data_IF_247250035356
#
_entry.id   IF_247250035356
#
_cell.length_a   1.000
_cell.length_b   1.000
_cell.length_c   1.000
_cell.angle_alpha   90.00
_cell.angle_beta   90.00
_cell.angle_gamma   90.00
#
_symmetry.space_group_name_H-M   'P 1'
#
loop_
_entity.id
_entity.type
_entity.pdbx_description
1 polymer ?
#
# COMPACT_ATOMS: atom_id res chain seq x y z
N UNK A 1 -4.21 -23.15 6.90
CA UNK A 1 -3.01 -23.15 7.43
C UNK A 1 -2.68 -21.27 7.14
N UNK A 2 -2.87 -19.91 8.33
CA UNK A 2 -2.58 -18.76 7.12
C UNK A 2 -1.36 -18.82 6.65
N UNK A 3 -1.01 -18.91 5.40
CA UNK A 3 0.21 -18.42 4.60
C UNK A 3 0.69 -17.01 4.70
N UNK A 4 1.63 -16.78 5.65
CA UNK A 4 2.20 -15.46 5.97
C UNK A 4 3.20 -15.14 4.69
N UNK A 5 3.88 -16.08 3.96
CA UNK A 5 4.84 -15.84 2.97
C UNK A 5 4.23 -14.59 1.63
N UNK A 6 3.29 -14.73 1.80
CA UNK A 6 2.49 -14.04 0.65
C UNK A 6 2.82 -12.64 1.12
N UNK A 7 3.31 -11.85 2.37
CA UNK A 7 3.97 -10.47 2.11
C UNK A 7 5.48 -10.47 2.13
N UNK A 8 5.73 -11.48 1.93
CA UNK A 8 7.53 -11.51 1.44
C UNK A 8 7.43 -11.34 -0.23
N UNK A 9 6.46 -12.46 -0.61
CA UNK A 9 6.19 -12.16 -2.25
C UNK A 9 5.53 -10.79 -2.87
N UNK A 10 4.70 -10.39 -1.88
CA UNK A 10 4.66 -8.78 -1.97
C UNK A 10 5.95 -8.04 -2.27
N UNK A 11 6.89 -8.15 -1.20
CA UNK A 11 7.78 -7.28 -0.80
C UNK A 11 8.71 -7.52 -1.71
N UNK A 12 8.93 -8.75 -2.47
CA UNK A 12 9.62 -9.00 -3.62
C UNK A 12 9.35 -8.44 -4.73
N UNK A 13 7.69 -7.86 -4.79
CA UNK A 13 7.57 -7.65 -6.19
C UNK A 13 7.58 -6.54 -5.77
N UNK A 14 7.72 -5.53 -4.91
CA UNK A 14 7.88 -4.04 -4.76
C UNK A 14 9.47 -3.63 -5.15
N UNK A 15 10.39 -4.73 -4.50
CA UNK A 15 11.50 -4.60 -4.54
C UNK A 15 11.71 -4.15 -6.32
N UNK A 16 11.37 -5.50 -7.33
CA UNK A 16 11.94 -5.82 -8.17
C UNK A 16 11.20 -4.36 -9.11
N UNK A 17 9.84 -3.93 -8.91
CA UNK A 17 9.56 -2.29 -9.25
C UNK A 17 10.33 -1.02 -8.79
N UNK A 18 11.13 -1.29 -7.59
CA UNK A 18 12.16 -0.31 -7.29
C UNK A 18 13.16 -0.74 -8.24
N UNK A 19 14.04 -1.51 -8.69
CA UNK A 19 15.20 -1.81 -9.17
C UNK A 19 14.60 -1.75 -10.41
N UNK A 20 13.64 -1.64 -11.29
CA UNK A 20 13.09 -1.75 -12.88
C UNK A 20 12.09 -1.13 -12.58
N UNK A 21 12.50 0.50 -12.51
CA UNK A 21 11.07 1.29 -12.55
C UNK A 21 10.20 1.72 -13.66
N UNK A 22 9.21 1.12 -13.80
CA UNK A 22 8.10 1.68 -15.13
C UNK A 22 7.27 3.05 -15.14
N UNK A 23 6.70 3.16 -16.07
CA UNK A 23 5.56 4.79 -15.70
C UNK A 23 4.34 4.13 -15.92
N UNK A 24 4.32 2.84 -15.85
CA UNK A 24 3.15 1.50 -15.77
C UNK A 24 2.79 0.89 -14.35
N UNK A 25 4.03 1.29 -13.81
CA UNK A 25 4.03 0.69 -12.01
C UNK A 25 3.21 1.72 -11.20
N UNK A 26 2.63 1.78 -10.52
CA UNK A 26 1.78 2.98 -9.03
C UNK A 26 3.09 2.74 -8.25
N UNK A 27 3.66 1.93 -7.92
CA UNK A 27 4.73 1.80 -7.06
C UNK A 27 6.06 2.24 -7.77
N UNK A 28 6.31 2.26 -8.76
CA UNK A 28 6.92 2.93 -9.32
C UNK A 28 7.15 4.32 -9.06
N UNK A 29 5.60 5.02 -9.38
CA UNK A 29 5.44 6.59 -9.84
C UNK A 29 5.63 6.93 -8.46
N UNK A 30 5.31 6.00 -6.87
CA UNK A 30 5.36 6.67 -5.62
C UNK A 30 6.55 6.96 -5.42
N UNK A 31 8.10 5.87 -5.40
CA UNK A 31 8.76 5.63 -5.41
C UNK A 31 9.92 7.15 -6.49
N UNK A 32 9.73 7.79 -7.42
CA UNK A 32 9.93 8.35 -8.30
C UNK A 32 9.31 9.59 -7.89
N UNK A 33 8.09 9.91 -7.21
CA UNK A 33 7.49 11.08 -7.25
C UNK A 33 7.98 12.53 -7.00
N UNK A 34 7.96 13.21 -7.51
CA UNK A 34 8.75 14.55 -7.54
C UNK A 34 8.60 14.99 -5.52
N UNK A 35 7.93 14.56 -5.17
CA UNK A 35 7.32 14.81 -3.87
C UNK A 35 8.05 14.02 -2.70
N UNK A 36 9.20 13.05 -3.41
CA UNK A 36 10.09 11.94 -2.75
C UNK A 36 9.17 11.17 -1.30
N UNK A 37 9.76 11.41 -0.15
CA UNK A 37 9.06 10.01 0.49
C UNK A 37 7.92 10.64 1.09
N UNK A 38 7.72 12.34 0.83
CA UNK A 38 6.18 12.90 1.63
C UNK A 38 4.92 12.46 0.66
N UNK A 39 5.23 11.60 -0.39
CA UNK A 39 4.38 11.10 -1.21
C UNK A 39 4.01 9.87 -0.60
N UNK A 40 4.70 8.65 -0.47
CA UNK A 40 4.24 7.88 0.60
C UNK A 40 3.95 7.98 2.06
N UNK A 41 4.28 8.61 2.39
CA UNK A 41 3.53 9.49 3.62
C UNK A 41 1.99 9.66 3.36
N UNK A 42 1.86 11.05 2.78
CA UNK A 42 0.38 10.98 2.32
C UNK A 42 -0.56 10.32 2.10
N UNK A 43 0.25 9.15 1.60
CA UNK A 43 -0.56 7.66 1.42
C UNK A 43 -1.14 7.02 2.60
N UNK A 44 0.15 6.66 2.99
CA UNK A 44 0.24 5.94 4.33
C UNK A 44 -0.73 6.55 5.38
N UNK A 45 -0.77 8.26 5.25
CA UNK A 45 -1.83 8.95 6.08
C UNK A 45 -3.25 8.73 5.67
N UNK A 46 -3.76 8.73 4.89
CA UNK A 46 -4.79 8.53 3.44
C UNK A 46 -5.66 7.11 4.09
N UNK A 47 -4.72 6.09 4.16
CA UNK A 47 -5.68 4.72 4.29
C UNK A 47 -5.45 4.65 5.69
N UNK A 48 -4.50 4.93 6.59
CA UNK A 48 -5.07 4.86 7.98
C UNK A 48 -5.82 5.80 8.72
N UNK A 49 -6.58 6.56 8.07
CA UNK A 49 -7.81 7.30 8.73
C UNK A 49 -9.15 6.54 7.32
N UNK A 50 -8.80 5.94 6.44
CA UNK A 50 -9.91 5.39 5.63
C UNK A 50 -10.36 4.30 6.56
N UNK A 51 -9.03 3.30 6.90
CA UNK A 51 -9.29 2.38 7.31
C UNK A 51 -9.57 2.49 9.10
N UNK A 52 -9.80 3.55 9.89
CA UNK A 52 -9.88 3.54 11.27
C UNK A 52 -11.40 3.94 10.77
N UNK A 53 -12.00 4.74 9.81
CA UNK A 53 -13.24 5.05 9.44
C UNK A 53 -14.23 3.76 8.87
N UNK A 54 -13.39 2.73 8.39
CA UNK A 54 -14.20 1.94 7.94
C UNK A 54 -14.26 1.01 8.86
N UNK A 55 -13.20 0.87 9.82
CA UNK A 55 -13.64 -0.26 11.15
C UNK A 55 -14.16 0.20 12.05
N UNK A 56 -14.90 1.59 11.92
CA UNK A 56 -16.02 2.67 13.00
C UNK A 56 -16.54 2.81 12.40
N UNK A 57 -17.52 2.24 11.06
CA UNK A 57 -18.45 1.88 10.15
C UNK A 57 -18.93 0.70 10.44
N UNK A 58 -17.95 -0.18 10.83
CA UNK A 58 -18.95 -2.16 11.17
C UNK A 58 -18.59 -2.13 9.48
N UNK A 59 -17.76 -2.00 8.56
CA UNK A 59 -18.34 -2.73 7.31
C UNK A 59 -17.22 -3.44 7.17
N UNK A 60 -17.08 -4.81 6.97
CA UNK A 60 -15.81 -5.78 7.17
C UNK A 60 -15.04 -6.09 5.85
N UNK A 61 -15.97 -5.89 4.66
CA UNK A 61 -15.53 -5.75 3.43
C UNK A 61 -14.20 -4.75 3.25
N UNK A 62 -14.62 -3.23 3.92
CA UNK A 62 -13.67 -1.85 3.51
C UNK A 62 -13.10 -2.28 4.66
N UNK A 63 -13.34 -2.70 5.65
CA UNK A 63 -12.23 -3.06 6.86
C UNK A 63 -11.43 -3.80 6.78
N UNK A 64 -11.39 -4.93 5.58
CA UNK A 64 -10.61 -5.63 4.89
C UNK A 64 -9.94 -5.23 4.38
N UNK A 65 -9.81 -4.18 3.00
CA UNK A 65 -9.85 -3.40 1.62
C UNK A 65 -8.53 -2.75 2.42
N UNK A 66 -9.00 -1.41 3.11
CA UNK A 66 -8.16 -0.09 3.35
C UNK A 66 -7.20 -0.87 4.51
N UNK A 67 -7.21 -2.07 5.18
CA UNK A 67 -6.38 -2.99 5.84
C UNK A 67 -5.57 -3.36 4.91
N UNK A 68 -5.61 -3.62 3.70
CA UNK A 68 -4.76 -4.13 3.03
C UNK A 68 -3.90 -3.24 2.27
N UNK A 69 -3.87 -1.89 2.14
CA UNK A 69 -3.73 -1.00 1.24
C UNK A 69 -2.85 0.27 2.47
N UNK A 70 -3.33 -0.05 3.51
CA UNK A 70 -2.06 0.54 4.77
C UNK A 70 -0.93 -0.39 4.95
#
# INVERSE_FOLDING_TARGET
MRDWNILDEIWLVIQDRAEHPTTESYVSSLLTHRKGIDKSLEKVGEEAVEFILAAKGGIPERTVSEAADL
#
